data_IF_692258014844
#
_entry.id   IF_692258014844
#
_cell.length_a   1.000
_cell.length_b   1.000
_cell.length_c   1.000
_cell.angle_alpha   90.00
_cell.angle_beta   90.00
_cell.angle_gamma   90.00
#
_symmetry.space_group_name_H-M   'P 1'
#
loop_
_entity.id
_entity.type
_entity.pdbx_description
1 polymer ?
#
# COMPACT_ATOMS: atom_id res chain seq x y z
N UNK A 1 19.84 20.44 -22.96
CA UNK A 1 18.38 19.81 -22.04
C UNK A 1 17.42 19.00 -23.14
N UNK A 2 17.23 17.78 -22.04
CA UNK A 2 16.12 16.80 -22.91
C UNK A 2 14.61 17.86 -22.96
N UNK A 3 14.31 18.10 -24.26
CA UNK A 3 12.68 18.25 -24.50
C UNK A 3 11.79 17.75 -23.85
N UNK A 4 11.87 16.60 -23.01
CA UNK A 4 10.95 16.27 -22.30
C UNK A 4 11.42 15.43 -20.98
N UNK A 5 12.28 15.99 -20.70
CA UNK A 5 12.97 16.12 -18.98
C UNK A 5 12.62 17.16 -18.17
N UNK A 6 12.06 17.42 -17.17
CA UNK A 6 11.80 18.92 -16.46
C UNK A 6 11.98 18.17 -14.47
N UNK A 7 13.20 19.41 -14.36
CA UNK A 7 13.46 18.85 -12.92
C UNK A 7 12.44 20.12 -12.23
N UNK A 8 11.78 20.14 -11.05
CA UNK A 8 10.98 20.72 -10.29
C UNK A 8 11.47 21.91 -9.59
N UNK A 9 12.77 21.91 -9.41
CA UNK A 9 13.35 22.75 -8.77
C UNK A 9 14.19 23.62 -9.76
N UNK A 10 14.11 23.52 -11.30
CA UNK A 10 14.77 24.33 -12.60
C UNK A 10 13.54 25.01 -13.01
N UNK A 11 12.59 24.33 -13.18
CA UNK A 11 10.64 25.09 -13.84
C UNK A 11 10.95 26.56 -13.03
N UNK A 12 10.50 27.58 -14.08
CA UNK A 12 10.41 29.23 -13.87
C UNK A 12 8.60 29.47 -13.06
N UNK A 13 8.00 27.99 -13.01
CA UNK A 13 6.66 28.85 -12.29
C UNK A 13 6.21 28.43 -10.89
N UNK A 14 6.07 28.84 -9.78
CA UNK A 14 5.74 28.44 -8.69
C UNK A 14 7.01 28.40 -7.90
N UNK A 15 7.14 27.90 -6.80
CA UNK A 15 8.32 27.47 -5.37
C UNK A 15 8.06 26.16 -5.26
N UNK A 16 8.85 25.10 -5.49
CA UNK A 16 8.53 23.47 -5.39
C UNK A 16 8.61 23.37 -3.99
N UNK A 17 9.18 23.90 -3.29
CA UNK A 17 9.12 23.64 -1.84
C UNK A 17 7.96 24.03 -1.24
N UNK A 18 7.50 25.26 -1.77
CA UNK A 18 6.24 25.54 -0.84
C UNK A 18 5.13 25.00 -1.72
N UNK A 19 4.86 24.85 -2.93
CA UNK A 19 3.51 23.52 -3.24
C UNK A 19 4.37 23.10 -4.44
N UNK A 20 4.78 22.18 -4.38
CA UNK A 20 5.14 21.19 -5.72
C UNK A 20 4.07 21.12 -6.56
N UNK A 21 2.66 20.66 -5.77
CA UNK A 21 1.65 20.40 -6.65
C UNK A 21 1.08 21.48 -7.68
N UNK A 22 1.48 22.98 -7.73
CA UNK A 22 1.53 23.46 -8.42
C UNK A 22 2.43 23.32 -9.37
N UNK A 23 3.18 23.37 -9.22
CA UNK A 23 4.98 23.67 -9.97
C UNK A 23 4.56 22.15 -11.12
N UNK A 24 4.50 20.98 -10.54
CA UNK A 24 4.06 19.71 -11.44
C UNK A 24 2.97 19.89 -12.29
N UNK A 25 1.62 20.44 -11.49
CA UNK A 25 0.37 20.60 -12.72
C UNK A 25 0.88 21.83 -14.08
N UNK A 26 1.70 22.88 -13.62
CA UNK A 26 2.32 23.22 -14.73
C UNK A 26 3.59 22.83 -15.54
N UNK A 27 4.31 22.23 -15.14
CA UNK A 27 4.94 21.35 -16.17
C UNK A 27 3.90 20.18 -16.91
N UNK A 28 2.81 19.72 -16.44
CA UNK A 28 1.90 18.59 -17.27
C UNK A 28 0.99 19.81 -18.26
N UNK A 29 0.74 20.98 -17.83
CA UNK A 29 0.19 22.01 -19.26
C UNK A 29 1.06 22.36 -20.22
N UNK A 30 2.47 22.21 -19.66
CA UNK A 30 3.80 22.29 -20.50
C UNK A 30 3.68 21.14 -21.63
N UNK A 31 3.84 20.07 -21.24
CA UNK A 31 3.88 18.72 -21.65
C UNK A 31 2.78 18.50 -22.97
N UNK A 32 1.57 19.13 -22.52
CA UNK A 32 0.01 19.12 -23.27
C UNK A 32 0.48 19.68 -24.66
N UNK A 33 0.94 20.86 -24.17
CA UNK A 33 1.37 21.54 -25.31
C UNK A 33 2.63 21.36 -26.40
N UNK A 34 3.28 20.22 -25.72
CA UNK A 34 4.34 19.97 -27.08
C UNK A 34 3.99 18.28 -27.72
N UNK A 35 3.03 18.14 -26.72
CA UNK A 35 2.67 16.86 -27.53
C UNK A 35 1.70 16.74 -28.65
N UNK A 36 2.89 16.54 -29.83
CA UNK A 36 2.22 16.66 -31.38
C UNK A 36 2.32 15.49 -32.15
N UNK A 37 1.50 15.05 -32.91
CA UNK A 37 1.94 14.00 -34.06
C UNK A 37 3.23 14.76 -34.95
N UNK A 38 2.91 16.02 -35.20
CA UNK A 38 3.59 16.43 -36.08
C UNK A 38 5.39 16.41 -35.90
N UNK A 39 5.92 16.13 -34.56
CA UNK A 39 7.09 16.72 -33.81
C UNK A 39 7.72 15.49 -33.08
N UNK A 40 7.52 14.09 -33.75
CA UNK A 40 7.42 12.69 -32.89
C UNK A 40 8.83 12.63 -32.76
N UNK A 41 9.66 13.21 -33.34
CA UNK A 41 11.67 12.87 -33.17
C UNK A 41 12.21 14.21 -32.61
N UNK A 42 11.00 15.25 -32.41
CA UNK A 42 11.69 16.25 -31.84
C UNK A 42 11.00 17.00 -29.81
N UNK A 43 10.30 15.68 -29.57
CA UNK A 43 10.00 16.44 -28.11
C UNK A 43 8.09 15.98 -28.42
N UNK A 44 7.79 16.31 -29.23
CA UNK A 44 6.25 15.63 -29.29
C UNK A 44 5.66 14.78 -29.60
N UNK A 45 6.75 13.28 -29.67
CA UNK A 45 6.06 12.18 -29.27
C UNK A 45 5.86 12.08 -27.13
N UNK A 46 4.72 11.22 -27.06
CA UNK A 46 4.61 11.08 -25.55
C UNK A 46 5.54 10.42 -24.68
N UNK A 47 5.74 10.99 -23.61
CA UNK A 47 6.93 9.99 -22.72
C UNK A 47 7.84 11.17 -22.69
N UNK A 48 7.42 11.61 -20.95
CA UNK A 48 7.68 12.76 -20.46
C UNK A 48 8.64 12.39 -18.92
N UNK A 49 9.33 12.96 -18.31
CA UNK A 49 9.69 12.63 -17.36
C UNK A 49 9.53 14.39 -16.55
N UNK A 50 9.42 14.10 -14.91
CA UNK A 50 9.58 14.80 -14.18
C UNK A 50 10.16 14.62 -13.13
N UNK A 51 11.30 14.82 -12.98
CA UNK A 51 12.10 15.15 -11.83
C UNK A 51 12.18 15.48 -10.56
N UNK A 52 12.29 15.48 -9.30
CA UNK A 52 12.13 15.51 -7.98
C UNK A 52 13.66 15.38 -7.54
N UNK A 53 14.38 16.00 -7.65
CA UNK A 53 15.58 16.53 -6.61
C UNK A 53 15.49 15.54 -5.40
N UNK A 54 16.39 15.18 -4.30
CA UNK A 54 16.50 15.33 -3.10
C UNK A 54 15.96 16.52 -2.31
N UNK A 55 15.09 16.13 -1.12
CA UNK A 55 14.59 17.69 -0.36
C UNK A 55 12.89 17.21 -0.25
N UNK A 56 12.41 18.06 0.82
CA UNK A 56 11.48 18.14 1.48
C UNK A 56 10.39 19.32 0.51
N UNK A 57 9.49 18.78 0.11
CA UNK A 57 8.33 19.36 -0.75
C UNK A 57 7.09 19.23 -0.30
N UNK A 58 6.41 20.55 0.44
CA UNK A 58 4.77 20.63 0.47
C UNK A 58 4.04 20.64 -1.07
N UNK A 59 2.74 19.56 -0.34
CA UNK A 59 1.92 19.38 -1.75
C UNK A 59 0.64 20.18 -1.03
N UNK A 60 0.58 21.26 -1.62
CA UNK A 60 -0.67 22.09 -1.37
C UNK A 60 -1.55 22.07 -2.16
N UNK A 61 -1.41 21.86 -3.15
CA UNK A 61 -2.40 21.91 -4.60
C UNK A 61 -2.29 20.33 -5.29
N UNK A 62 -3.59 19.52 -5.16
CA UNK A 62 -3.59 18.35 -5.90
C UNK A 62 -2.86 18.34 -7.36
N UNK A 63 -1.88 17.66 -7.54
CA UNK A 63 -1.77 16.79 -9.00
C UNK A 63 -2.69 16.02 -9.95
N UNK A 64 -3.21 16.73 -10.41
CA UNK A 64 -4.13 15.91 -11.44
C UNK A 64 -2.97 15.58 -12.80
N UNK A 65 -3.38 14.46 -13.22
CA UNK A 65 -2.46 13.55 -13.99
C UNK A 65 -3.55 12.99 -15.27
N UNK A 66 -4.11 13.65 -16.23
CA UNK A 66 -4.67 13.10 -17.15
C UNK A 66 -4.44 13.14 -19.17
N UNK A 67 -2.99 12.37 -18.62
CA UNK A 67 -1.96 12.62 -19.69
C UNK A 67 -1.42 11.35 -19.58
N UNK A 68 -0.92 10.23 -20.37
CA UNK A 68 -0.60 9.20 -20.52
C UNK A 68 1.04 9.31 -20.84
N UNK A 69 1.75 8.17 -20.44
CA UNK A 69 3.43 8.35 -20.49
C UNK A 69 4.04 9.00 -19.66
N UNK A 70 3.53 9.54 -18.90
CA UNK A 70 4.33 10.47 -17.71
C UNK A 70 4.80 9.54 -17.17
N UNK A 71 5.94 9.96 -16.31
CA UNK A 71 6.91 9.05 -15.17
C UNK A 71 7.31 10.41 -15.05
N UNK A 72 6.81 10.30 -13.29
CA UNK A 72 7.65 11.22 -11.76
C UNK A 72 8.15 10.23 -11.28
N UNK A 73 9.40 10.83 -11.17
CA UNK A 73 10.37 10.10 -10.38
C UNK A 73 11.69 10.79 -9.45
N UNK A 74 11.94 10.66 -8.33
CA UNK A 74 12.78 11.32 -7.19
C UNK A 74 14.04 10.18 -7.43
N UNK A 75 15.08 10.91 -6.40
CA UNK A 75 16.56 10.30 -6.17
C UNK A 75 16.40 9.15 -5.13
N UNK A 76 15.10 8.92 -4.87
CA UNK A 76 15.30 7.49 -3.50
C UNK A 76 14.41 8.08 -2.56
N UNK A 77 13.33 6.89 -2.45
CA UNK A 77 12.22 7.21 -1.31
C UNK A 77 13.21 8.06 0.09
N UNK A 78 14.04 7.66 0.44
CA UNK A 78 14.73 7.80 1.81
C UNK A 78 13.92 7.60 3.01
N UNK A 79 12.74 7.09 2.94
CA UNK A 79 12.18 6.74 4.11
C UNK A 79 12.76 6.05 5.26
N UNK A 80 12.80 5.86 6.59
CA UNK A 80 13.54 5.01 7.13
C UNK A 80 12.36 5.08 8.29
N UNK A 81 12.34 3.42 8.49
CA UNK A 81 11.36 3.05 9.80
C UNK A 81 11.37 4.04 11.20
N UNK A 82 10.07 4.25 11.61
CA UNK A 82 9.81 4.74 13.24
C UNK A 82 10.65 4.31 13.85
N UNK A 83 11.06 3.48 14.54
CA UNK A 83 12.16 2.65 15.33
C UNK A 83 13.15 3.00 15.14
N UNK A 84 13.88 3.26 13.82
CA UNK A 84 15.70 3.74 13.29
C UNK A 84 15.37 5.36 13.66
N UNK A 85 14.45 6.36 12.90
CA UNK A 85 14.24 7.73 13.21
C UNK A 85 13.72 7.84 14.78
N UNK A 86 13.41 7.59 16.12
CA UNK A 86 13.51 7.83 16.96
C UNK A 86 14.35 7.06 17.80
N UNK A 87 15.68 6.48 17.81
CA UNK A 87 16.64 6.05 18.07
C UNK A 87 18.42 6.34 17.83
N UNK A 88 17.94 7.71 17.00
CA UNK A 88 19.02 8.29 16.65
C UNK A 88 18.59 10.04 16.97
N UNK A 89 19.20 10.37 18.49
CA UNK A 89 19.04 11.88 18.54
C UNK A 89 19.55 13.16 17.53
N UNK A 90 18.60 13.94 17.36
CA UNK A 90 19.43 14.67 15.93
C UNK A 90 20.29 15.45 16.33
N UNK A 91 20.88 15.45 17.53
CA UNK A 91 21.97 15.84 17.51
C UNK A 91 23.30 15.32 17.08
N UNK A 92 23.08 14.25 16.91
CA UNK A 92 23.89 12.89 16.04
C UNK A 92 24.18 12.80 14.80
N UNK A 93 23.09 13.41 14.23
CA UNK A 93 22.93 13.55 12.53
C UNK A 93 24.36 14.39 12.46
N UNK A 94 24.73 15.41 12.91
CA UNK A 94 25.58 16.47 12.16
C UNK A 94 26.54 15.82 12.32
N UNK A 95 27.32 14.67 12.93
CA UNK A 95 28.00 13.99 13.02
C UNK A 95 28.35 13.28 12.01
N UNK A 96 27.43 12.59 11.28
CA UNK A 96 27.18 11.65 10.25
C UNK A 96 27.07 12.80 9.10
N UNK A 97 27.38 13.98 9.06
CA UNK A 97 26.73 14.94 8.06
C UNK A 97 25.40 13.94 7.04
N UNK A 98 24.77 14.00 7.54
CA UNK A 98 23.49 13.50 7.33
C UNK A 98 22.01 14.47 8.11
N UNK A 99 21.10 14.34 6.93
CA UNK A 99 19.46 14.47 7.21
C UNK A 99 18.22 13.59 7.31
N UNK A 100 18.18 13.23 8.42
CA UNK A 100 16.98 12.00 8.33
C UNK A 100 15.18 12.30 8.44
N UNK A 101 14.59 12.14 7.74
CA UNK A 101 14.69 11.11 6.48
C UNK A 101 15.49 11.88 5.38
N UNK A 102 15.81 11.30 4.21
CA UNK A 102 16.61 11.67 3.53
C UNK A 102 15.75 11.50 2.46
N UNK A 103 16.62 11.20 1.16
CA UNK A 103 15.68 11.68 -0.27
C UNK A 103 14.95 12.57 -0.84
N UNK A 104 13.90 12.04 -1.87
CA UNK A 104 12.97 13.11 -2.43
C UNK A 104 11.71 13.12 -1.89
N UNK A 105 11.37 13.90 -0.91
CA UNK A 105 9.89 13.46 -0.30
C UNK A 105 8.85 14.33 0.19
N UNK A 106 7.61 14.23 -0.66
CA UNK A 106 6.05 14.89 -1.18
C UNK A 106 5.55 14.88 0.48
N UNK A 107 5.60 16.59 1.28
CA UNK A 107 4.53 16.39 2.32
C UNK A 107 3.34 16.86 2.10
N UNK A 108 2.68 15.95 2.20
CA UNK A 108 1.03 15.79 1.97
C UNK A 108 0.25 16.64 2.77
N UNK A 109 0.62 18.06 2.42
CA UNK A 109 -0.60 19.65 3.18
C UNK A 109 -1.44 19.98 2.68
N UNK A 110 -2.84 18.56 2.54
CA UNK A 110 -3.80 18.71 1.75
C UNK A 110 -4.66 18.39 3.51
N UNK A 111 -5.85 19.54 3.18
CA UNK A 111 -6.82 19.53 4.32
C UNK A 111 -8.68 18.88 3.62
N UNK A 112 -8.41 17.96 3.25
CA UNK A 112 -9.73 17.39 3.14
C UNK A 112 -10.98 17.36 4.32
N UNK A 113 -12.20 17.90 4.05
CA UNK A 113 -13.38 18.47 4.72
C UNK A 113 -14.04 17.03 4.81
N UNK A 114 -14.91 16.94 6.14
CA UNK A 114 -15.89 15.70 5.98
C UNK A 114 -16.84 16.04 4.83
N UNK A 115 -16.88 15.05 4.34
CA UNK A 115 -18.28 15.01 3.16
C UNK A 115 -17.05 15.35 1.30
N UNK A 116 -16.15 15.56 1.59
CA UNK A 116 -15.71 16.08 0.29
C UNK A 116 -15.39 14.61 -0.41
N UNK A 117 -15.63 14.75 -1.74
CA UNK A 117 -15.08 13.37 -2.35
C UNK A 117 -14.02 12.58 -2.13
N UNK A 118 -13.82 11.88 -2.51
CA UNK A 118 -13.07 10.42 -2.25
C UNK A 118 -11.64 10.91 -2.84
N UNK A 119 -11.41 11.26 -3.62
CA UNK A 119 -10.02 11.93 -4.51
C UNK A 119 -9.83 12.91 -3.82
N UNK A 120 -10.80 14.44 -3.37
CA UNK A 120 -9.86 15.09 -2.85
C UNK A 120 -9.15 15.45 -2.22
N UNK A 121 -8.55 14.37 -1.10
CA UNK A 121 -7.41 13.88 -0.52
C UNK A 121 -6.37 13.58 -1.09
N UNK A 122 -6.69 13.18 -2.70
CA UNK A 122 -5.24 12.74 -3.11
C UNK A 122 -4.06 13.68 -3.31
N UNK A 123 -2.90 13.14 -3.19
CA UNK A 123 -1.64 14.17 -3.56
C UNK A 123 -1.81 14.23 -5.29
N UNK A 124 -1.96 12.76 -5.45
CA UNK A 124 -1.65 12.61 -7.02
C UNK A 124 -2.62 12.00 -7.41
N UNK A 125 -3.62 12.61 -8.33
CA UNK A 125 -4.86 12.43 -8.76
C UNK A 125 -4.78 11.80 -10.39
N UNK A 126 -5.24 10.22 -10.97
CA UNK A 126 -5.16 10.15 -11.97
C UNK A 126 -6.37 10.02 -12.82
N UNK A 127 -6.67 10.79 -13.47
CA UNK A 127 -7.96 10.86 -13.94
C UNK A 127 -7.88 11.40 -15.81
N UNK A 128 -8.88 10.98 -16.40
CA UNK A 128 -9.36 11.51 -17.53
C UNK A 128 -10.63 11.21 -18.38
N UNK A 129 -11.27 12.20 -18.33
CA UNK A 129 -13.10 11.91 -19.11
C UNK A 129 -13.16 11.42 -20.13
N UNK A 130 -13.83 10.24 -20.42
CA UNK A 130 -14.12 9.59 -21.67
C UNK A 130 -12.61 8.49 -22.13
N UNK A 131 -12.90 8.71 -24.12
CA UNK A 131 -11.97 7.68 -24.23
C UNK A 131 -11.01 8.37 -25.19
N UNK A 132 -9.88 7.86 -25.07
CA UNK A 132 -8.96 6.50 -24.86
C UNK A 132 -8.55 6.37 -23.50
N UNK A 133 -8.56 5.24 -22.93
CA UNK A 133 -7.73 5.20 -21.30
C UNK A 133 -6.34 5.61 -21.02
N UNK A 134 -6.31 6.43 -19.97
CA UNK A 134 -4.72 7.15 -19.67
C UNK A 134 -3.81 5.29 -19.54
N UNK A 135 -2.78 5.47 -20.08
CA UNK A 135 -1.95 4.22 -19.84
C UNK A 135 -0.72 4.50 -19.86
N UNK A 136 0.25 3.99 -19.08
CA UNK A 136 1.96 3.73 -18.85
C UNK A 136 2.53 5.46 -18.11
N UNK A 137 0.92 5.19 -16.97
CA UNK A 137 1.99 6.51 -16.26
C UNK A 137 2.74 5.78 -14.96
N UNK A 138 3.99 6.51 -14.68
CA UNK A 138 4.77 5.67 -13.43
C UNK A 138 4.77 6.90 -12.59
N UNK A 139 5.28 6.02 -11.85
CA UNK A 139 5.73 6.45 -10.06
C UNK A 139 7.28 5.74 -9.54
N UNK A 140 8.15 6.69 -9.54
CA UNK A 140 9.40 5.88 -9.31
C UNK A 140 10.14 7.07 -8.13
N UNK A 141 10.81 5.97 -7.46
CA UNK A 141 11.95 6.87 -6.25
C UNK A 141 11.37 7.91 -5.73
N UNK A 142 10.18 7.78 -5.33
CA UNK A 142 9.90 9.13 -4.28
C UNK A 142 9.53 8.78 -2.88
N UNK A 143 9.23 9.82 -2.00
CA UNK A 143 8.33 8.98 -0.81
C UNK A 143 7.31 10.21 -1.02
N UNK A 144 5.92 9.64 -0.72
CA UNK A 144 4.63 10.70 -0.16
C UNK A 144 4.23 10.20 1.18
N UNK A 145 4.12 11.34 1.99
CA UNK A 145 4.13 11.31 3.48
C UNK A 145 2.67 12.40 3.36
N UNK A 146 2.02 11.60 4.51
CA UNK A 146 0.90 12.09 5.00
C UNK A 146 1.10 12.91 6.16
N UNK A 147 1.97 13.09 6.98
CA UNK A 147 2.21 13.49 7.97
C UNK A 147 1.16 13.71 9.31
N UNK A 148 0.73 12.66 9.38
CA UNK A 148 -0.24 11.84 10.12
C UNK A 148 0.32 10.69 11.76
N UNK A 149 1.75 10.96 11.05
CA UNK A 149 2.23 10.52 12.88
C UNK A 149 2.50 11.39 13.50
N UNK A 150 1.94 11.19 15.42
CA UNK A 150 1.84 11.88 16.33
C UNK A 150 3.19 10.64 17.15
N UNK A 151 4.26 11.86 17.03
CA UNK A 151 5.36 11.10 17.80
C UNK A 151 5.46 11.65 19.08
N UNK A 152 4.99 10.39 19.88
CA UNK A 152 4.77 10.84 21.62
C UNK A 152 6.42 10.13 21.79
N UNK A 153 7.48 9.92 21.04
CA UNK A 153 8.58 9.83 21.63
C UNK A 153 9.08 7.97 22.07
N UNK A 154 7.84 7.12 22.06
CA UNK A 154 8.29 6.06 22.17
C UNK A 154 8.92 4.95 21.17
N UNK A 155 8.70 5.65 19.74
CA UNK A 155 8.78 4.75 18.46
C UNK A 155 7.84 3.61 18.25
N UNK A 156 6.79 3.61 18.89
CA UNK A 156 5.85 2.67 18.91
C UNK A 156 4.52 3.13 18.43
N UNK A 157 3.97 2.20 17.41
CA UNK A 157 2.32 2.46 16.70
C UNK A 157 1.46 2.94 18.01
N UNK A 158 1.01 4.21 17.93
CA UNK A 158 -0.16 4.64 18.88
C UNK A 158 -1.16 4.56 18.87
N UNK A 159 -2.12 3.87 19.17
CA UNK A 159 -3.56 3.28 19.01
C UNK A 159 -4.60 4.08 18.56
N UNK A 160 -4.40 5.60 19.13
CA UNK A 160 -5.36 6.91 18.49
C UNK A 160 -4.86 7.15 17.70
N UNK A 161 -4.20 6.68 17.26
CA UNK A 161 -3.63 7.29 15.47
C UNK A 161 -4.01 6.25 14.81
N UNK A 162 -5.47 6.71 14.26
CA UNK A 162 -6.04 6.03 13.04
C UNK A 162 -6.01 5.82 11.68
N UNK A 163 -4.61 6.69 11.41
CA UNK A 163 -4.39 7.31 10.05
C UNK A 163 -5.65 7.47 9.36
N UNK A 164 -6.77 8.24 10.08
CA UNK A 164 -7.90 8.50 9.30
C UNK A 164 -7.79 10.23 9.04
N UNK A 165 -6.65 10.68 8.18
CA UNK A 165 -6.57 12.07 7.96
C UNK A 165 -7.10 12.40 6.53
N UNK A 166 -7.87 11.43 5.61
CA UNK A 166 -8.41 11.86 4.73
C UNK A 166 -7.95 12.16 3.79
N UNK A 167 -6.16 11.87 3.43
CA UNK A 167 -5.21 11.55 2.56
C UNK A 167 -5.48 10.61 1.89
N UNK A 168 -4.73 10.51 0.72
CA UNK A 168 -4.50 9.66 -0.57
C UNK A 168 -3.23 9.61 -1.00
N UNK A 169 -2.03 9.26 -1.21
CA UNK A 169 -1.22 9.14 -1.83
C UNK A 169 -1.36 9.42 -3.53
N UNK A 170 -1.83 8.32 -3.89
CA UNK A 170 -2.23 8.10 -5.42
C UNK A 170 -3.86 7.33 -5.54
N UNK A 171 -3.85 8.12 -6.25
CA UNK A 171 -5.47 8.16 -6.64
C UNK A 171 -5.81 7.91 -8.14
N UNK A 172 -6.57 6.78 -8.54
CA UNK A 172 -6.41 6.37 -9.92
C UNK A 172 -8.04 6.14 -9.80
N UNK A 173 -8.69 7.17 -10.85
CA UNK A 173 -10.32 7.01 -10.59
C UNK A 173 -10.65 6.38 -11.71
N UNK A 174 -10.60 5.87 -13.09
CA UNK A 174 -10.70 5.30 -14.08
C UNK A 174 -9.93 4.51 -14.24
N UNK A 175 -10.39 3.26 -15.22
CA UNK A 175 -9.77 2.17 -15.95
C UNK A 175 -8.38 2.73 -16.61
N UNK A 176 -7.34 2.49 -15.72
CA UNK A 176 -6.28 2.22 -16.35
C UNK A 176 -5.65 1.29 -16.64
N UNK A 177 -4.13 1.22 -17.67
CA UNK A 177 -3.55 0.44 -18.25
C UNK A 177 -2.18 0.52 -17.91
N UNK A 178 -1.14 -0.46 -17.61
CA UNK A 178 0.37 -0.30 -17.74
C UNK A 178 0.91 0.43 -16.74
N UNK A 179 -0.11 0.80 -15.36
CA UNK A 179 0.45 1.63 -14.11
C UNK A 179 1.48 1.11 -13.78
N UNK A 180 2.62 1.66 -13.27
CA UNK A 180 3.65 1.30 -12.63
C UNK A 180 4.11 2.12 -11.34
N UNK A 181 4.18 1.69 -9.50
CA UNK A 181 4.48 1.85 -8.85
C UNK A 181 5.83 1.40 -8.36
N UNK A 182 7.21 2.01 -8.12
CA UNK A 182 8.26 1.13 -8.11
C UNK A 182 9.38 1.71 -6.95
N UNK A 183 10.27 1.35 -6.18
CA UNK A 183 11.05 2.13 -5.24
C UNK A 183 10.02 3.27 -4.82
N UNK A 184 9.06 3.38 -4.48
CA UNK A 184 8.52 4.81 -3.64
C UNK A 184 8.40 4.29 -2.21
N UNK A 185 8.48 5.17 -1.59
CA UNK A 185 8.21 5.30 -0.11
C UNK A 185 6.65 5.81 0.15
N UNK A 186 5.30 5.07 0.52
CA UNK A 186 4.21 5.52 0.65
C UNK A 186 4.18 5.93 2.26
N UNK A 187 3.63 6.43 2.74
CA UNK A 187 3.41 6.46 4.36
C UNK A 187 2.57 7.53 4.92
N UNK A 188 1.64 7.32 6.60
CA UNK A 188 1.46 7.97 6.68
C UNK A 188 -0.15 8.50 6.49
N UNK A 189 -0.60 8.11 5.68
CA UNK A 189 -2.13 8.41 4.71
C UNK A 189 -3.28 8.00 5.20
N UNK A 190 -4.40 7.71 4.80
CA UNK A 190 -5.29 7.16 5.13
C UNK A 190 -5.75 5.93 3.76
N UNK A 191 -5.29 6.47 2.54
CA UNK A 191 -5.22 5.41 1.97
C UNK A 191 -4.07 5.63 1.06
N UNK A 192 -3.30 4.51 1.34
CA UNK A 192 -1.44 4.84 0.41
C UNK A 192 -1.77 4.76 -0.90
N UNK A 193 -2.37 3.67 -1.86
CA UNK A 193 -2.64 3.97 -3.28
C UNK A 193 -4.59 3.51 -3.31
N UNK A 194 -4.56 4.02 -4.04
CA UNK A 194 -6.61 3.83 -4.31
C UNK A 194 -6.60 3.36 -6.15
N UNK A 195 -7.06 2.44 -6.32
CA UNK A 195 -7.21 2.45 -7.85
C UNK A 195 -8.14 1.56 -8.45
N UNK A 196 -8.83 2.42 -8.79
CA UNK A 196 -10.76 1.73 -9.64
C UNK A 196 -10.70 1.71 -10.87
N UNK A 197 -10.67 0.39 -11.16
CA UNK A 197 -10.93 -0.11 -12.88
C UNK A 197 -9.78 0.04 -13.55
N UNK A 198 -8.67 -1.23 -12.79
CA UNK A 198 -7.07 -1.29 -13.95
C UNK A 198 -6.81 -2.53 -14.31
N UNK A 199 -5.94 -2.71 -15.31
CA UNK A 199 -5.18 -3.37 -16.28
C UNK A 199 -4.23 -3.58 -15.88
N UNK A 200 -3.25 -4.67 -16.07
CA UNK A 200 -2.07 -4.99 -16.45
C UNK A 200 -0.80 -3.64 -15.37
N UNK A 201 -1.41 -3.36 -13.69
CA UNK A 201 -0.74 -2.96 -12.64
C UNK A 201 0.55 -3.78 -12.96
N UNK A 202 1.70 -3.04 -12.53
CA UNK A 202 2.68 -3.58 -11.88
C UNK A 202 3.32 -2.28 -10.43
N UNK A 203 3.17 -3.09 -9.24
CA UNK A 203 3.28 -2.61 -7.70
C UNK A 203 4.14 -2.88 -7.33
N UNK A 204 5.88 -2.59 -7.47
CA UNK A 204 6.89 -3.45 -6.82
C UNK A 204 7.76 -2.28 -6.05
N UNK A 205 8.69 -3.41 -5.51
CA UNK A 205 10.16 -3.03 -4.88
C UNK A 205 9.49 -1.58 -4.01
N UNK A 206 8.64 -1.24 -2.84
CA UNK A 206 7.93 -0.53 -2.83
C UNK A 206 8.00 -0.25 -0.86
N UNK A 207 7.78 0.45 -0.43
CA UNK A 207 7.58 0.50 1.01
C UNK A 207 6.21 1.73 1.22
N UNK A 208 5.78 0.62 2.12
CA UNK A 208 4.41 1.10 2.06
C UNK A 208 3.75 0.61 3.56
N UNK A 209 3.68 2.22 4.40
CA UNK A 209 3.59 1.50 5.44
C UNK A 209 2.97 2.47 6.48
N UNK A 210 2.36 1.91 7.66
CA UNK A 210 1.64 3.07 8.30
C UNK A 210 0.74 4.05 7.18
N UNK A 211 -0.13 3.17 6.72
CA UNK A 211 -1.49 3.87 6.06
C UNK A 211 -2.72 2.95 7.10
N UNK A 212 -3.89 3.59 6.22
CA UNK A 212 -5.14 3.44 7.07
C UNK A 212 -5.53 2.11 5.91
N UNK A 213 -5.12 2.25 5.13
CA UNK A 213 -4.90 0.83 3.75
C UNK A 213 -4.17 1.31 3.24
N UNK A 214 -2.96 0.10 2.29
CA UNK A 214 -2.10 0.72 2.07
C UNK A 214 -2.19 0.33 0.50
N UNK A 215 -3.08 -0.62 -0.14
CA UNK A 215 -3.29 -1.20 -1.48
C UNK A 215 -4.22 -1.14 -2.02
N UNK A 216 -5.85 -0.60 -2.32
CA UNK A 216 -6.91 -1.03 -2.44
C UNK A 216 -7.31 -0.98 -4.27
N UNK A 217 -7.30 -1.94 -4.67
CA UNK A 217 -7.83 -2.29 -5.69
C UNK A 217 -9.05 -2.52 -6.02
N UNK A 218 -10.25 -1.57 -6.35
CA UNK A 218 -11.30 -1.44 -6.50
C UNK A 218 -12.04 -1.10 -7.90
N UNK A 219 -13.65 -1.72 -7.44
CA UNK A 219 -14.04 -1.41 -9.03
C UNK A 219 -13.75 -2.77 -9.50
N UNK A 220 -13.27 -3.27 -10.44
CA UNK A 220 -12.73 -4.28 -11.55
C UNK A 220 -11.45 -4.10 -12.10
N UNK A 221 -10.40 -5.15 -11.89
CA UNK A 221 -9.36 -5.17 -13.02
C UNK A 221 -8.85 -6.69 -13.37
N UNK A 222 -8.09 -6.93 -13.63
CA UNK A 222 -6.89 -8.04 -14.29
C UNK A 222 -5.82 -7.99 -14.11
N UNK A 223 -5.05 -9.35 -14.04
CA UNK A 223 -3.56 -9.28 -14.93
C UNK A 223 -2.79 -8.28 -14.02
N UNK A 224 -2.80 -8.30 -13.00
CA UNK A 224 -1.81 -7.04 -12.14
C UNK A 224 -1.03 -7.89 -11.50
N UNK A 225 -0.07 -7.38 -10.76
CA UNK A 225 1.09 -8.00 -9.96
C UNK A 225 1.99 -7.05 -8.98
N UNK A 226 1.46 -7.49 -7.42
CA UNK A 226 1.97 -6.88 -6.48
C UNK A 226 3.17 -7.25 -6.08
N UNK A 227 4.24 -7.00 -5.66
CA UNK A 227 5.80 -8.21 -5.50
C UNK A 227 6.84 -7.47 -4.91
N UNK A 228 7.57 -7.81 -4.54
CA UNK A 228 8.74 -7.68 -3.84
C UNK A 228 8.53 -6.23 -2.44
N UNK A 229 7.11 -6.04 -2.16
CA UNK A 229 6.88 -4.70 -1.59
C UNK A 229 7.02 -4.93 0.54
N UNK A 230 7.57 -4.51 1.02
CA UNK A 230 7.72 -4.61 2.16
C UNK A 230 6.33 -3.20 2.78
N UNK A 231 5.58 -4.27 3.47
CA UNK A 231 4.15 -3.14 3.41
C UNK A 231 3.89 -3.48 5.27
N UNK A 232 3.12 -2.90 5.72
CA UNK A 232 2.25 -2.70 6.92
C UNK A 232 0.99 -1.53 7.10
N UNK A 233 -0.47 -1.74 6.39
CA UNK A 233 -1.05 -1.08 7.28
C UNK A 233 -1.21 -0.44 8.23
N UNK A 234 -1.68 0.65 8.92
CA UNK A 234 -2.01 1.41 10.18
C UNK A 234 -2.98 0.50 10.83
N UNK A 235 -3.52 1.24 12.02
CA UNK A 235 -4.19 -0.20 12.95
C UNK A 235 -5.47 -0.96 12.75
N UNK A 236 -6.14 -0.12 11.91
CA UNK A 236 -7.21 -1.00 11.41
C UNK A 236 -7.09 -1.06 10.26
N UNK A 237 -6.27 -1.06 9.42
CA UNK A 237 -6.27 -1.02 7.87
C UNK A 237 -5.91 -2.75 7.09
N UNK A 238 -6.01 -2.76 5.84
CA UNK A 238 -6.02 -3.73 5.15
C UNK A 238 -4.10 -3.27 4.50
N UNK A 239 -3.83 -4.34 4.36
CA UNK A 239 -1.99 -4.36 3.44
C UNK A 239 -2.33 -4.00 1.83
N UNK A 240 -3.19 -5.31 1.73
CA UNK A 240 -3.77 -5.10 0.71
C UNK A 240 -5.10 -6.31 0.48
N UNK A 241 -6.35 -4.73 -0.70
CA UNK A 241 -7.25 -4.86 -0.47
C UNK A 241 -8.07 -5.33 -2.27
N UNK A 242 -8.59 -6.20 -2.86
CA UNK A 242 -8.74 -6.12 -4.15
C UNK A 242 -10.41 -6.65 -4.22
N UNK A 243 -11.14 -6.19 -5.39
CA UNK A 243 -12.58 -6.54 -5.62
C UNK A 243 -12.41 -6.71 -6.71
N UNK A 244 -13.50 -7.59 -6.68
CA UNK A 244 -13.95 -7.78 -8.27
C UNK A 244 -12.52 -8.45 -9.69
N UNK A 245 -11.51 -8.63 -8.81
CA UNK A 245 -10.12 -8.57 -9.75
C UNK A 245 -9.99 -10.22 -10.28
N UNK A 246 -9.43 -10.81 -11.09
CA UNK A 246 -8.94 -11.32 -12.51
C UNK A 246 -7.43 -11.68 -12.37
N UNK A 247 -7.11 -12.66 -12.01
CA UNK A 247 -5.17 -13.08 -12.37
C UNK A 247 -4.64 -12.11 -12.07
N UNK A 248 -4.39 -12.02 -10.76
CA UNK A 248 -3.54 -10.75 -9.66
C UNK A 248 -2.46 -12.12 -8.97
N UNK A 249 -1.34 -11.49 -9.02
CA UNK A 249 -0.02 -11.87 -8.95
C UNK A 249 0.47 -11.62 -7.26
N UNK A 250 0.61 -11.70 -6.26
CA UNK A 250 1.10 -11.29 -5.51
C UNK A 250 2.48 -12.08 -4.68
N UNK A 251 3.40 -11.52 -4.91
CA UNK A 251 4.31 -12.82 -4.65
C UNK A 251 5.62 -11.46 -3.90
N UNK A 252 6.46 -12.05 -3.01
CA UNK A 252 7.91 -11.84 -2.51
C UNK A 252 7.60 -10.74 -2.18
N UNK A 253 6.43 -10.49 -1.09
CA UNK A 253 6.14 -9.30 -0.04
C UNK A 253 6.45 -9.77 1.49
N UNK A 254 6.46 -8.99 1.70
CA UNK A 254 6.85 -9.35 3.10
C UNK A 254 6.19 -7.87 4.18
N UNK A 255 4.78 -8.76 4.74
CA UNK A 255 3.92 -7.43 5.48
C UNK A 255 4.46 -7.76 6.70
N UNK A 256 4.46 -7.01 7.33
CA UNK A 256 4.81 -7.10 8.83
C UNK A 256 3.22 -6.51 9.59
N UNK A 257 3.31 -6.86 10.89
CA UNK A 257 2.29 -6.74 11.92
C UNK A 257 1.50 -5.46 12.10
N UNK A 258 0.87 -4.93 11.35
CA UNK A 258 -0.09 -3.27 11.07
C UNK A 258 -1.22 -3.32 10.20
N UNK A 259 -2.10 -3.70 11.22
CA UNK A 259 -3.52 -3.68 10.14
C UNK A 259 -3.88 -4.84 10.66
N UNK A 260 -5.38 -4.85 10.20
CA UNK A 260 -5.96 -6.01 10.56
C UNK A 260 -6.31 -7.42 9.73
N UNK A 261 -5.69 -7.00 8.35
CA UNK A 261 -5.79 -7.93 7.27
C UNK A 261 -4.60 -7.67 6.51
N UNK A 262 -3.52 -8.80 6.14
CA UNK A 262 -2.62 -8.36 5.20
C UNK A 262 -2.93 -8.58 3.52
N UNK A 263 -4.03 -9.16 3.49
CA UNK A 263 -4.54 -9.82 2.17
C UNK A 263 -6.10 -9.67 2.56
N UNK A 264 -7.07 -9.29 1.95
CA UNK A 264 -8.62 -9.33 1.94
C UNK A 264 -8.68 -9.02 0.27
N UNK A 265 -9.49 -10.10 -0.02
CA UNK A 265 -10.13 -10.53 -1.32
C UNK A 265 -11.92 -10.55 -1.30
N UNK A 266 -12.45 -9.61 -2.11
CA UNK A 266 -13.83 -9.71 -2.43
C UNK A 266 -14.11 -9.85 -4.02
N UNK A 267 -14.55 -11.22 -4.09
CA UNK A 267 -15.04 -11.44 -5.62
C UNK A 267 -13.63 -11.61 -6.42
N UNK A 268 -12.98 -12.02 -6.31
CA UNK A 268 -11.39 -12.23 -6.58
C UNK A 268 -11.10 -13.82 -7.07
N UNK A 269 -10.82 -14.08 -8.53
CA UNK A 269 -10.39 -15.19 -9.47
C UNK A 269 -9.10 -15.35 -9.32
N UNK A 270 -8.81 -16.75 -9.84
CA UNK A 270 -7.49 -16.76 -10.71
C UNK A 270 -6.02 -16.02 -10.49
N UNK A 271 -5.98 -16.06 -9.05
CA UNK A 271 -5.35 -15.22 -8.70
C UNK A 271 -4.33 -15.94 -7.84
N UNK A 272 -2.24 -15.67 -7.62
CA UNK A 272 -1.77 -16.81 -7.04
C UNK A 272 -1.31 -15.62 -6.07
N UNK A 273 -0.88 -16.11 -4.91
CA UNK A 273 -0.76 -15.60 -3.42
C UNK A 273 0.39 -16.42 -3.29
N UNK A 274 1.86 -16.34 -3.63
CA UNK A 274 3.01 -17.10 -3.49
C UNK A 274 4.18 -16.42 -2.68
N UNK A 275 4.90 -17.07 -2.20
CA UNK A 275 6.57 -16.33 -1.58
C UNK A 275 6.10 -15.37 -0.68
N UNK A 276 5.18 -15.28 0.41
CA UNK A 276 5.10 -13.93 1.04
C UNK A 276 5.32 -14.59 2.03
N UNK A 277 5.66 -13.50 2.94
CA UNK A 277 5.39 -13.60 4.55
C UNK A 277 4.90 -12.42 5.42
N UNK A 278 3.76 -13.21 5.60
CA UNK A 278 2.98 -12.35 6.59
C UNK A 278 2.92 -12.54 7.83
N UNK A 279 2.87 -11.19 8.57
CA UNK A 279 3.03 -11.35 9.92
C UNK A 279 2.03 -10.37 10.66
N UNK A 280 1.10 -10.55 11.48
CA UNK A 280 0.12 -10.01 12.40
C UNK A 280 -0.26 -10.66 13.29
N UNK A 281 -1.03 -9.60 14.14
CA UNK A 281 -1.60 -10.19 15.37
C UNK A 281 -3.05 -10.24 15.33
N UNK A 282 -4.09 -10.14 14.40
CA UNK A 282 -5.52 -10.22 14.10
C UNK A 282 -5.46 -11.47 13.21
N UNK A 283 -6.64 -12.30 13.83
CA UNK A 283 -7.38 -13.34 12.59
C UNK A 283 -7.81 -12.90 11.38
N UNK A 284 -8.18 -13.39 10.48
CA UNK A 284 -8.52 -12.60 9.40
C UNK A 284 -6.84 -12.24 8.78
N UNK A 285 -6.12 -12.83 8.62
CA UNK A 285 -4.78 -12.70 8.35
C UNK A 285 -5.07 -12.22 6.54
N UNK A 286 -5.60 -13.72 5.79
CA UNK A 286 -6.01 -13.82 4.42
C UNK A 286 -7.56 -13.99 4.62
N UNK A 287 -8.02 -13.00 3.91
CA UNK A 287 -9.81 -13.04 3.79
C UNK A 287 -9.78 -13.53 3.00
N UNK A 288 -10.42 -14.02 2.37
CA UNK A 288 -11.43 -14.69 0.58
C UNK A 288 -12.87 -14.11 1.47
N UNK A 289 -13.76 -13.03 0.59
CA UNK A 289 -15.29 -12.86 1.08
C UNK A 289 -15.82 -12.74 -0.22
N UNK A 290 -16.61 -13.40 -0.28
CA UNK A 290 -17.78 -13.69 -1.04
C UNK A 290 -17.63 -14.57 -2.30
N UNK A 291 -17.39 -14.64 -3.67
CA UNK A 291 -17.17 -15.57 -4.28
C UNK A 291 -15.57 -15.52 -5.29
N UNK A 292 -14.93 -15.77 -4.26
CA UNK A 292 -13.33 -15.89 -4.46
C UNK A 292 -13.67 -17.56 -5.28
N UNK A 293 -12.76 -17.37 -6.59
CA UNK A 293 -12.67 -18.98 -7.51
C UNK A 293 -11.22 -19.34 -8.10
N UNK A 294 -11.00 -20.24 -7.59
CA UNK A 294 -9.78 -20.88 -8.52
C UNK A 294 -8.58 -20.13 -8.56
N UNK A 295 -8.20 -19.92 -6.74
CA UNK A 295 -7.45 -18.57 -6.13
C UNK A 295 -6.01 -19.75 -5.87
N UNK A 296 -5.06 -19.55 -5.88
CA UNK A 296 -4.12 -20.45 -5.14
C UNK A 296 -2.79 -19.28 -4.00
N UNK A 297 -2.84 -19.70 -2.48
CA UNK A 297 -2.44 -19.89 -1.81
C UNK A 297 -1.40 -20.98 -1.48
N UNK A 298 -0.11 -20.44 -1.89
CA UNK A 298 0.92 -21.80 -1.95
C UNK A 298 2.43 -21.15 -1.28
N UNK A 299 3.03 -22.21 -0.81
CA UNK A 299 4.72 -21.58 -0.62
C UNK A 299 4.44 -19.93 0.08
N UNK A 300 3.58 -19.93 0.98
CA UNK A 300 3.80 -18.33 2.34
C UNK A 300 4.11 -18.74 3.32
N UNK A 301 4.83 -18.03 4.36
CA UNK A 301 5.22 -17.96 5.45
C UNK A 301 3.92 -16.84 6.45
N UNK A 302 2.96 -17.38 7.29
CA UNK A 302 1.90 -16.76 8.28
C UNK A 302 2.35 -17.27 9.32
N UNK A 303 2.64 -15.96 9.79
CA UNK A 303 2.74 -16.18 12.08
C UNK A 303 2.24 -15.20 12.26
N UNK A 304 1.02 -15.23 13.52
CA UNK A 304 0.25 -15.00 13.99
C UNK A 304 0.74 -14.92 15.22
N UNK A 305 1.02 -13.57 16.22
CA UNK A 305 1.50 -14.11 17.58
C UNK A 305 0.70 -12.10 18.21
N UNK A 306 1.08 -12.46 19.53
CA UNK A 306 1.36 -10.72 20.04
C UNK A 306 2.67 -10.90 20.82
N UNK A 307 3.18 -9.38 20.00
CA UNK A 307 4.17 -9.20 21.21
C UNK A 307 4.02 -8.05 21.97
N UNK A 308 5.55 -7.96 22.69
CA UNK A 308 4.77 -7.60 23.97
C UNK A 308 4.70 -5.46 24.03
N UNK A 309 5.79 -5.50 22.49
CA UNK A 309 5.51 -4.44 22.42
C UNK A 309 4.61 -3.26 21.54
N UNK A 310 3.51 -4.73 21.13
CA UNK A 310 2.28 -4.27 20.46
C UNK A 310 1.05 -4.17 21.09
N UNK A 311 0.71 -3.26 22.00
CA UNK A 311 -0.41 -3.59 23.00
C UNK A 311 -2.04 -3.91 22.50
N UNK A 312 -2.23 -5.04 23.14
CA UNK A 312 -3.74 -6.01 22.68
C UNK A 312 -4.28 -5.04 21.99
N UNK A 313 -4.60 -5.14 21.17
CA UNK A 313 -5.52 -4.49 20.03
C UNK A 313 -6.75 -4.97 19.88
N UNK A 314 -7.96 -4.44 20.89
CA UNK A 314 -9.02 -4.88 20.76
C UNK A 314 -9.78 -6.02 19.59
N UNK A 315 -10.08 -6.67 19.87
CA UNK A 315 -10.47 -7.91 18.97
C UNK A 315 -11.68 -7.32 17.79
N UNK A 316 -11.53 -6.66 17.21
CA UNK A 316 -12.12 -5.69 16.32
C UNK A 316 -11.82 -5.61 14.85
N UNK A 317 -12.08 -6.29 13.75
CA UNK A 317 -11.76 -5.98 12.75
C UNK A 317 -12.63 -6.74 11.57
N UNK A 318 -14.03 -6.88 12.63
CA UNK A 318 -15.53 -7.17 11.48
C UNK A 318 -15.32 -8.80 11.26
N UNK A 319 -14.18 -9.53 11.53
CA UNK A 319 -14.33 -11.51 11.42
C UNK A 319 -14.28 -11.79 12.87
N UNK A 320 -15.05 -11.28 13.68
CA UNK A 320 -15.04 -11.99 15.41
C UNK A 320 -15.31 -13.33 15.32
N UNK A 321 -16.57 -13.68 14.45
CA UNK A 321 -16.73 -15.16 14.06
C UNK A 321 -16.20 -15.91 13.42
N UNK A 322 -14.86 -15.97 12.48
CA UNK A 322 -14.41 -15.73 12.19
C UNK A 322 -13.11 -17.34 12.42
N UNK A 323 -12.57 -16.64 13.51
CA UNK A 323 -11.64 -17.34 13.83
C UNK A 323 -10.49 -17.45 13.15
N UNK A 324 -10.21 -17.79 12.24
CA UNK A 324 -9.13 -18.34 10.81
C UNK A 324 -8.11 -17.09 10.91
N UNK A 325 -6.68 -17.58 10.50
CA UNK A 325 -5.60 -17.30 10.48
C UNK A 325 -5.87 -16.96 8.85
N UNK A 326 -6.41 -17.54 7.87
CA UNK A 326 -6.94 -18.21 6.65
C UNK A 326 -8.38 -18.25 6.30
N UNK A 327 -9.35 -17.31 6.25
CA UNK A 327 -10.80 -17.16 6.02
C UNK A 327 -11.12 -17.63 4.46
N UNK A 328 -11.88 -18.61 3.92
CA UNK A 328 -11.89 -18.98 2.80
C UNK A 328 -13.19 -18.85 2.91
N UNK A 329 -13.45 -18.07 1.10
CA UNK A 329 -15.36 -17.96 1.05
C UNK A 329 -15.44 -18.37 -0.84
N UNK A 330 -15.78 -19.27 -1.29
CA UNK A 330 -16.06 -19.27 -2.91
C UNK A 330 -15.36 -20.75 -3.14
N UNK A 331 -15.07 -20.97 -4.39
CA UNK A 331 -15.07 -22.19 -4.78
C UNK A 331 -13.44 -22.99 -5.31
N UNK A 332 -13.14 -24.00 -5.23
CA UNK A 332 -11.98 -24.19 -6.23
C UNK A 332 -10.50 -23.30 -5.80
N UNK A 333 -10.62 -23.18 -4.52
CA UNK A 333 -9.19 -22.34 -4.24
C UNK A 333 -8.68 -23.69 -3.37
N UNK A 334 -6.96 -22.80 -3.91
CA UNK A 334 -5.84 -24.21 -3.65
C UNK A 334 -5.17 -23.27 -1.86
N UNK A 335 -5.51 -24.40 -1.21
CA UNK A 335 -3.92 -23.49 0.17
C UNK A 335 -3.31 -24.70 0.47
N UNK A 336 -1.81 -24.94 0.01
CA UNK A 336 -0.83 -25.55 -0.44
C UNK A 336 0.39 -25.11 -0.24
N UNK A 337 1.17 -25.78 1.29
CA UNK A 337 2.60 -25.61 1.09
C UNK A 337 3.34 -24.71 1.59
N UNK A 338 1.91 -24.13 2.45
CA UNK A 338 2.54 -22.67 3.38
C UNK A 338 3.02 -23.44 4.37
N UNK A 339 3.96 -22.68 5.27
CA UNK A 339 4.13 -22.90 6.55
C UNK A 339 3.01 -21.81 7.43
N UNK A 340 2.48 -22.02 8.36
CA UNK A 340 1.68 -21.25 9.39
C UNK A 340 1.55 -21.43 11.22
N UNK A 341 1.96 -20.90 11.48
CA UNK A 341 2.02 -20.76 13.01
C UNK A 341 0.85 -19.51 13.37
N UNK A 342 1.03 -20.11 14.53
CA UNK A 342 0.07 -19.52 15.41
C UNK A 342 0.11 -19.56 17.13
N UNK A 343 0.78 -18.04 17.19
CA UNK A 343 1.48 -18.18 18.75
C UNK A 343 0.69 -17.76 19.73
N UNK A 344 -0.20 -18.10 20.46
CA UNK A 344 -1.30 -17.48 21.48
C UNK A 344 -0.39 -17.33 22.77
N UNK A 345 -0.43 -16.49 23.31
CA UNK A 345 0.11 -15.83 24.47
C UNK A 345 -0.95 -15.83 25.59
N UNK A 346 -1.05 -16.27 26.57
CA UNK A 346 -2.22 -16.05 27.81
C UNK A 346 -3.02 -14.63 27.78
N UNK A 347 -2.63 -13.44 27.24
CA UNK A 347 -3.28 -12.60 27.05
C UNK A 347 -3.85 -12.38 25.74
N UNK A 348 -4.22 -13.28 24.83
CA UNK A 348 -4.76 -13.60 23.54
C UNK A 348 -5.83 -12.29 23.29
N UNK A 349 -6.10 -12.32 22.27
CA UNK A 349 -6.97 -10.94 22.18
C UNK A 349 -8.50 -12.12 21.53
N UNK A 350 -8.28 -13.07 21.71
CA UNK A 350 -9.65 -14.11 21.63
C UNK A 350 -10.75 -14.03 22.42
N UNK A 351 -11.68 -14.07 22.50
CA UNK A 351 -12.46 -14.40 23.47
C UNK A 351 -12.51 -15.34 24.52
N UNK A 352 -12.53 -15.21 25.88
CA UNK A 352 -11.98 -16.42 26.70
C UNK A 352 -13.41 -17.97 26.46
N UNK A 353 -12.13 -18.73 26.23
CA UNK A 353 -12.62 -20.29 25.71
C UNK A 353 -12.62 -20.66 24.42
N UNK A 354 -12.01 -19.23 23.25
CA UNK A 354 -12.28 -19.79 21.98
C UNK A 354 -10.81 -20.79 21.44
N UNK A 355 -11.20 -21.40 20.88
CA UNK A 355 -9.71 -21.93 20.69
C UNK A 355 -9.20 -21.61 18.84
N UNK A 356 -7.62 -22.12 18.75
CA UNK A 356 -7.27 -21.35 17.98
C UNK A 356 -7.64 -22.17 16.49
N UNK A 357 -8.26 -21.34 15.50
CA UNK A 357 -8.71 -21.92 14.05
C UNK A 357 -7.96 -20.90 13.06
N UNK A 358 -6.51 -22.06 12.50
CA UNK A 358 -6.01 -21.68 11.58
C UNK A 358 -6.63 -21.75 10.18
N UNK A 359 -7.24 -22.72 9.59
CA UNK A 359 -7.93 -22.25 8.56
C UNK A 359 -8.89 -22.49 8.46
N UNK A 360 -10.04 -21.72 7.85
CA UNK A 360 -11.31 -21.15 7.99
C UNK A 360 -12.04 -21.68 6.87
N UNK A 361 -12.60 -22.73 6.35
CA UNK A 361 -13.45 -22.79 4.95
C UNK A 361 -14.99 -21.87 6.01
N UNK A 362 -15.11 -21.22 5.58
CA UNK A 362 -16.80 -20.28 5.56
C UNK A 362 -17.58 -20.91 4.72
N UNK A 363 -17.23 -21.02 3.31
CA UNK A 363 -18.57 -21.01 2.17
C UNK A 363 -17.80 -21.69 0.85
N UNK A 364 -18.44 -22.19 0.19
CA UNK A 364 -18.16 -23.17 -0.98
C UNK A 364 -17.84 -24.29 -1.29
N UNK A 365 -17.55 -24.58 -2.53
CA UNK A 365 -16.90 -26.66 -2.91
C UNK A 365 -15.86 -26.32 -3.56
N UNK A 366 -15.23 -27.50 -3.41
CA UNK A 366 -14.17 -27.89 -4.00
C UNK A 366 -12.71 -27.11 -3.66
N UNK A 367 -12.77 -26.53 -2.57
CA UNK A 367 -11.18 -25.89 -1.95
C UNK A 367 -10.51 -27.18 -1.18
N UNK A 368 -9.41 -26.75 -2.25
CA UNK A 368 -8.49 -28.23 -2.02
C UNK A 368 -7.63 -27.51 -0.77
N UNK A 369 -6.90 -28.32 0.08
CA UNK A 369 -5.90 -27.53 1.54
C UNK A 369 -4.93 -29.11 1.60
N UNK A 370 -3.76 -28.39 1.40
CA UNK A 370 -2.76 -29.93 1.44
C UNK A 370 -1.68 -29.56 1.97
N UNK A 371 -0.80 -29.89 2.42
CA UNK A 371 0.78 -29.99 2.59
C UNK A 371 1.18 -28.73 3.40
N UNK A 372 0.35 -28.36 3.93
CA UNK A 372 0.57 -27.50 5.08
C UNK A 372 1.29 -27.21 6.24
N UNK A 373 2.10 -27.06 6.56
CA UNK A 373 2.88 -27.03 8.09
C UNK A 373 2.96 -26.18 9.14
N UNK A 374 1.52 -26.60 10.18
CA UNK A 374 1.28 -25.96 10.54
C UNK A 374 2.01 -25.99 12.33
N UNK A 375 1.91 -24.06 12.94
CA UNK A 375 2.90 -25.17 14.43
C UNK A 375 1.82 -24.13 15.20
N UNK A 376 0.84 -25.00 16.02
CA UNK A 376 0.00 -23.87 17.07
C UNK A 376 0.48 -24.13 18.22
N UNK A 377 1.37 -23.03 18.96
CA UNK A 377 1.56 -23.31 20.30
C UNK A 377 0.64 -22.24 21.23
N UNK A 378 0.40 -22.49 22.33
CA UNK A 378 -0.25 -21.73 23.27
C UNK A 378 0.89 -21.27 24.68
N UNK A 379 0.94 -20.35 25.43
CA UNK A 379 1.51 -20.01 26.56
C UNK A 379 -0.15 -20.55 27.80
N UNK A 380 -0.11 -21.49 27.35
CA UNK A 380 -1.47 -22.14 28.23
C UNK A 380 -1.09 -22.65 29.36
N UNK A 381 -1.56 -22.40 30.44
CA UNK A 381 -1.24 -23.27 31.85
C UNK A 381 -1.98 -24.90 30.90
N UNK A 382 -1.58 -25.45 32.06
CA UNK A 382 -2.03 -26.63 32.23
C UNK A 382 -3.67 -27.07 32.11
N UNK A 383 -4.68 -26.25 32.53
CA UNK A 383 -6.19 -25.86 32.51
C UNK A 383 -6.61 -25.83 31.02
N UNK A 384 -5.53 -24.91 30.14
CA UNK A 384 -5.88 -24.47 29.07
C UNK A 384 -6.12 -25.11 27.91
N UNK A 385 -4.96 -25.94 28.49
CA UNK A 385 -4.76 -27.34 27.17
C UNK A 385 -5.84 -28.77 27.25
#
# INVERSE_FOLDING_TARGET
>A
SSKNYYDVTKWNVGNPYEDIGEVINSIIADIKKRQTDSNMNEGGKPGAVIYIPSGDYHLRTQVVIDISYLKIMGSGHGFVSSSIRYNLPENEWADLHEVWPGGSRILVDLSPKPGDEESAGAAFYVERDGNPRISSVEFENFCIDGLHFVDDGSGMPNPENTYTNGKTGIYIGSAQDSFRLTGMGIVYLEHGVTIYHADALSIHDNFIAECGNCIELRGWGQASKITDNLMGAGYKGYSIFAENFGGLLITANNIFPRGTSSVHFRNVARSIITANRFHSFYPGMLVFEGNCSENMVSSNHFLRDNEPWAPMLEYDNGLDDLYGILCISGNNNSVIANHISEIIHTQSIKPAGAKPVIIHIVSGKGNYISDNHIVATTEATDEQT
#
